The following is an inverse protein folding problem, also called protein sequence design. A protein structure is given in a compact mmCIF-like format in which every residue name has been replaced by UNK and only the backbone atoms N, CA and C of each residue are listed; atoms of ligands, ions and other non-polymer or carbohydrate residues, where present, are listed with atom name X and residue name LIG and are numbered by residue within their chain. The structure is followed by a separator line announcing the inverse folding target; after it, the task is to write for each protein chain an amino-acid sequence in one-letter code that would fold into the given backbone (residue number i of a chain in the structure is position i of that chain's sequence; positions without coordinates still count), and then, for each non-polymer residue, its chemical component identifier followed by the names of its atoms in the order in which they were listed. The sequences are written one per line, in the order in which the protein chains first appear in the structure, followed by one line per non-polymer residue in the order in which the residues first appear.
data_IF_381514387210
#
_entry.id   IF_381514387210
#
_cell.length_a   1.000
_cell.length_b   1.000
_cell.length_c   1.000
_cell.angle_alpha   90.00
_cell.angle_beta   90.00
_cell.angle_gamma   90.00
#
_symmetry.space_group_name_H-M   'P 1'
#
loop_
_entity.id
_entity.type
_entity.pdbx_description
1 polymer ?
#
# COMPACT_ATOMS: atom_id res chain seq x y z
N UNK A 1 -52.06 45.74 -51.12
CA UNK A 1 -51.79 44.71 -49.53
C UNK A 1 -50.57 44.37 -49.83
N UNK A 2 -49.73 44.89 -49.47
CA UNK A 2 -48.26 44.63 -49.08
C UNK A 2 -47.95 44.40 -47.78
N UNK A 3 -47.71 43.09 -47.33
CA UNK A 3 -47.62 42.64 -46.41
C UNK A 3 -45.98 42.11 -46.11
N UNK A 4 -45.47 42.82 -45.07
CA UNK A 4 -44.10 43.34 -44.21
C UNK A 4 -43.76 42.18 -43.41
N UNK A 5 -43.10 41.17 -43.94
CA UNK A 5 -42.66 40.23 -42.93
C UNK A 5 -41.15 40.73 -42.24
N UNK A 6 -41.38 40.71 -40.97
CA UNK A 6 -40.64 41.38 -39.65
C UNK A 6 -39.75 39.89 -39.17
N UNK A 7 -38.62 39.51 -39.90
CA UNK A 7 -37.61 38.35 -39.17
C UNK A 7 -37.09 38.87 -37.90
N UNK A 8 -37.77 38.03 -37.09
CA UNK A 8 -37.17 38.39 -35.88
C UNK A 8 -36.12 37.53 -35.59
N UNK A 9 -34.85 38.13 -35.35
CA UNK A 9 -33.64 37.60 -35.13
C UNK A 9 -33.16 37.56 -34.07
N UNK A 10 -33.88 36.36 -32.97
CA UNK A 10 -33.65 35.87 -32.25
C UNK A 10 -31.65 34.88 -31.79
N UNK A 11 -31.41 36.28 -30.90
CA UNK A 11 -30.01 36.09 -30.82
C UNK A 11 -30.01 35.42 -29.51
N UNK A 12 -29.56 33.93 -29.26
CA UNK A 12 -29.76 33.10 -28.35
C UNK A 12 -28.00 33.84 -27.82
N UNK A 13 -28.51 34.39 -26.76
CA UNK A 13 -27.05 34.29 -25.74
C UNK A 13 -26.25 33.05 -25.39
N UNK A 14 -25.60 32.80 -25.70
CA UNK A 14 -24.63 31.45 -25.07
C UNK A 14 -24.23 31.76 -23.82
N UNK A 15 -24.60 31.92 -22.21
CA UNK A 15 -23.76 32.12 -21.29
C UNK A 15 -22.47 31.00 -21.15
N UNK A 16 -21.34 31.10 -20.93
CA UNK A 16 -20.68 30.37 -21.16
C UNK A 16 -21.06 29.37 -19.96
N UNK A 17 -20.65 28.27 -19.91
CA UNK A 17 -20.30 27.13 -18.78
C UNK A 17 -19.18 27.15 -18.06
N UNK A 18 -19.17 27.85 -16.95
CA UNK A 18 -18.29 28.19 -16.17
C UNK A 18 -17.72 26.89 -15.69
N UNK A 19 -16.40 26.51 -16.54
CA UNK A 19 -15.24 24.89 -15.60
C UNK A 19 -14.53 25.84 -14.51
N UNK A 20 -14.88 25.15 -13.60
CA UNK A 20 -14.14 25.42 -12.09
C UNK A 20 -12.89 24.49 -12.49
N UNK A 21 -11.29 25.65 -12.76
CA UNK A 21 -10.57 24.63 -12.99
C UNK A 21 -9.35 25.30 -11.77
N UNK A 22 -8.77 24.20 -10.88
CA UNK A 22 -8.08 23.79 -9.71
C UNK A 22 -6.68 23.84 -9.93
N UNK A 23 -5.66 24.56 -10.34
CA UNK A 23 -4.55 24.81 -10.54
C UNK A 23 -3.13 25.64 -9.85
N UNK A 24 -2.40 24.86 -9.36
CA UNK A 24 -1.16 26.07 -8.69
C UNK A 24 -0.77 27.01 -9.87
N UNK A 25 -0.34 28.98 -9.27
CA UNK A 25 0.47 29.26 -9.95
C UNK A 25 1.32 29.38 -10.58
N UNK A 26 2.39 29.38 -11.68
CA UNK A 26 3.53 28.48 -12.27
C UNK A 26 4.86 28.94 -11.22
N UNK A 27 4.45 30.31 -10.78
CA UNK A 27 5.72 30.64 -9.59
C UNK A 27 5.90 29.88 -8.48
N UNK A 28 4.51 28.99 -8.09
CA UNK A 28 4.21 28.74 -7.02
C UNK A 28 4.61 26.66 -6.56
N UNK A 29 4.34 26.22 -8.01
CA UNK A 29 4.56 25.00 -8.34
C UNK A 29 5.72 24.24 -7.68
N UNK A 30 6.25 23.62 -6.59
CA UNK A 30 6.38 22.66 -6.14
C UNK A 30 6.02 21.27 -6.01
N UNK A 31 7.41 20.06 -5.95
CA UNK A 31 7.27 19.05 -6.23
C UNK A 31 7.93 18.52 -4.77
N UNK A 32 7.82 17.77 -4.00
CA UNK A 32 8.37 17.21 -2.83
C UNK A 32 8.24 15.96 -2.64
N UNK A 33 9.30 15.46 -2.01
CA UNK A 33 9.95 13.99 -1.78
C UNK A 33 9.46 13.68 -0.62
N UNK A 34 8.96 13.01 0.04
CA UNK A 34 8.85 12.46 1.24
C UNK A 34 8.82 10.67 1.64
N UNK A 35 9.29 10.20 2.53
CA UNK A 35 9.39 8.38 2.24
C UNK A 35 10.18 8.22 3.30
N UNK A 36 9.82 6.55 3.87
CA UNK A 36 10.99 5.93 4.30
C UNK A 36 11.21 4.76 3.55
N UNK A 37 11.38 3.54 4.11
CA UNK A 37 11.76 2.52 3.47
C UNK A 37 10.60 1.46 3.25
N UNK A 38 9.14 2.16 3.80
CA UNK A 38 7.69 1.37 3.67
C UNK A 38 7.08 2.00 2.99
N UNK A 39 7.60 3.36 2.52
CA UNK A 39 6.62 4.08 1.33
C UNK A 39 7.33 5.15 0.96
N UNK A 40 7.42 5.62 -0.24
CA UNK A 40 7.80 6.55 -1.06
C UNK A 40 6.58 7.56 -1.54
N UNK A 41 6.70 8.98 -1.23
CA UNK A 41 5.51 9.83 -2.17
C UNK A 41 6.35 11.01 -2.18
N UNK A 42 5.64 11.05 -3.53
CA UNK A 42 6.38 12.54 -4.63
C UNK A 42 5.17 13.49 -4.78
N UNK A 43 4.65 14.48 -4.25
CA UNK A 43 3.80 15.03 -4.06
C UNK A 43 3.52 16.59 -4.58
N UNK A 44 2.74 16.84 -5.59
CA UNK A 44 2.26 18.52 -5.47
C UNK A 44 1.08 18.98 -5.18
N UNK A 45 1.37 20.00 -4.11
CA UNK A 45 0.16 20.75 -3.67
C UNK A 45 -0.62 21.81 -4.59
N UNK A 46 -2.07 21.65 -4.37
CA UNK A 46 -2.76 22.01 -5.43
C UNK A 46 -3.79 23.15 -5.01
N UNK A 47 -3.37 24.77 -4.81
CA UNK A 47 -3.86 25.85 -4.52
C UNK A 47 -5.71 25.48 -4.44
N UNK A 48 -6.05 26.17 -2.99
CA UNK A 48 -7.44 25.69 -2.93
C UNK A 48 -8.10 24.48 -3.43
N UNK A 49 -7.67 22.99 -3.32
CA UNK A 49 -8.03 22.29 -3.59
C UNK A 49 -7.52 20.85 -2.59
N UNK A 50 -6.16 21.14 -2.67
CA UNK A 50 -5.24 19.40 -2.21
C UNK A 50 -4.34 19.53 -2.29
N UNK A 51 -3.93 17.75 -2.66
CA UNK A 51 -2.23 17.65 -3.37
C UNK A 51 -2.59 16.29 -4.13
N UNK A 52 -1.86 16.38 -5.20
CA UNK A 52 -1.55 15.19 -6.16
C UNK A 52 -0.94 14.75 -5.70
N UNK A 53 -0.45 13.00 -5.64
CA UNK A 53 0.51 12.27 -5.15
C UNK A 53 0.98 11.02 -5.91
N UNK A 54 2.19 10.69 -5.94
CA UNK A 54 2.56 9.69 -6.59
C UNK A 54 3.01 8.58 -5.79
N UNK A 55 2.01 7.53 -5.36
CA UNK A 55 2.62 6.85 -3.63
C UNK A 55 3.36 5.70 -4.18
N UNK A 56 4.17 5.01 -4.08
CA UNK A 56 4.85 3.86 -3.88
C UNK A 56 5.00 3.22 -2.64
N UNK A 57 4.25 2.24 -2.49
CA UNK A 57 4.74 1.36 -1.24
C UNK A 57 5.65 0.25 -1.24
N UNK A 58 6.55 -0.30 -0.45
CA UNK A 58 7.38 -1.52 -0.73
C UNK A 58 6.64 -2.69 -1.40
N UNK A 59 7.52 -3.07 -2.04
CA UNK A 59 6.70 -4.35 -3.06
C UNK A 59 5.31 -4.45 -3.41
N UNK A 60 5.25 -2.44 -3.75
CA UNK A 60 3.85 -2.29 -4.92
C UNK A 60 4.76 -1.14 -5.99
N UNK A 61 4.27 -1.12 -7.13
CA UNK A 61 4.19 -0.21 -8.56
C UNK A 61 3.27 1.12 -7.51
N UNK A 62 3.93 2.32 -8.64
CA UNK A 62 3.58 3.32 -8.03
C UNK A 62 2.04 3.52 -8.23
N UNK A 63 1.28 4.30 -7.56
CA UNK A 63 -0.26 4.68 -7.91
C UNK A 63 -0.27 6.28 -7.99
N UNK A 64 -1.15 6.94 -8.28
CA UNK A 64 -1.43 7.81 -8.20
C UNK A 64 -2.76 8.35 -7.17
N UNK A 65 -2.77 9.14 -6.41
CA UNK A 65 -3.36 9.65 -5.43
C UNK A 65 -3.88 10.89 -5.55
N UNK A 66 -5.37 11.77 -5.59
CA UNK A 66 -6.06 12.71 -5.56
C UNK A 66 -6.11 12.90 -3.85
N UNK A 67 -5.72 14.23 -3.41
CA UNK A 67 -6.10 14.03 -2.30
C UNK A 67 -6.90 15.53 -2.28
N UNK A 68 -8.10 16.26 -1.73
CA UNK A 68 -9.06 17.38 -1.56
C UNK A 68 -9.21 17.71 -0.08
N UNK A 69 -8.71 18.85 0.41
CA UNK A 69 -9.04 19.66 1.86
C UNK A 69 -10.40 19.44 2.17
N UNK A 70 -11.49 19.59 0.96
CA UNK A 70 -12.82 19.52 0.84
C UNK A 70 -13.44 18.81 -0.05
N UNK A 71 -14.61 17.96 -0.15
CA UNK A 71 -14.77 16.97 -0.92
C UNK A 71 -15.95 17.69 -1.82
N UNK A 72 -15.70 18.69 -2.44
CA UNK A 72 -16.26 19.14 -3.41
C UNK A 72 -16.63 18.49 -4.72
N UNK A 73 -16.00 17.85 -5.05
CA UNK A 73 -15.81 16.70 -5.84
C UNK A 73 -16.14 15.30 -5.34
N UNK A 74 -16.95 14.98 -4.22
CA UNK A 74 -17.18 13.67 -3.47
C UNK A 74 -18.41 13.14 -4.79
N UNK A 75 -18.41 11.51 -4.37
CA UNK A 75 -18.65 10.55 -5.55
C UNK A 75 -18.95 11.13 -6.99
N UNK A 76 -19.87 9.75 -7.57
CA UNK A 76 -19.43 9.75 -9.25
C UNK A 76 -18.05 9.20 -9.60
N UNK A 77 -17.88 9.94 -10.93
CA UNK A 77 -16.82 9.63 -11.68
C UNK A 77 -16.01 10.34 -12.14
N UNK A 78 -14.70 10.42 -12.13
CA UNK A 78 -13.91 11.46 -12.87
C UNK A 78 -13.16 10.73 -14.19
N UNK A 79 -12.89 11.75 -14.99
CA UNK A 79 -11.74 11.27 -16.36
C UNK A 79 -10.40 11.84 -15.59
N UNK A 80 -9.77 10.36 -15.76
CA UNK A 80 -8.31 10.86 -15.59
C UNK A 80 -7.61 10.72 -16.95
N UNK A 81 -6.85 12.23 -17.26
CA UNK A 81 -5.97 12.32 -18.83
C UNK A 81 -4.45 12.78 -18.27
N UNK A 82 -3.50 12.52 -19.18
CA UNK A 82 -2.47 13.39 -19.87
C UNK A 82 -2.41 14.22 -20.55
N UNK A 83 -2.92 15.68 -20.14
CA UNK A 83 -3.57 16.71 -20.95
C UNK A 83 -2.26 17.24 -21.60
N UNK A 84 -2.20 17.71 -22.78
CA UNK A 84 -1.50 18.23 -24.00
C UNK A 84 -1.35 19.91 -22.80
N UNK A 85 -0.13 20.69 -23.19
CA UNK A 85 -0.40 21.81 -22.72
C UNK A 85 -0.83 22.88 -23.82
N UNK A 86 -1.44 23.60 -23.27
CA UNK A 86 -2.63 24.40 -24.27
C UNK A 86 -1.68 25.17 -25.14
N UNK A 87 -0.57 25.34 -25.32
CA UNK A 87 0.02 26.17 -26.53
C UNK A 87 0.88 25.42 -27.20
N UNK A 88 0.63 23.81 -27.30
CA UNK A 88 1.25 22.59 -28.49
C UNK A 88 -0.12 22.73 -29.25
N UNK A 89 -0.32 23.34 -30.45
CA UNK A 89 -0.68 23.09 -31.44
C UNK A 89 -0.75 21.14 -32.20
N UNK A 90 -2.03 20.91 -32.19
CA UNK A 90 -2.11 19.67 -32.92
C UNK A 90 -1.48 17.91 -31.52
N UNK A 91 -1.31 18.80 -30.44
CA UNK A 91 -1.12 17.64 -29.49
C UNK A 91 -2.69 17.65 -28.58
N UNK A 92 -3.43 16.34 -28.68
CA UNK A 92 -4.38 15.96 -27.83
C UNK A 92 -4.12 15.38 -26.66
N UNK A 93 -5.41 15.36 -25.71
CA UNK A 93 -5.24 14.79 -24.41
C UNK A 93 -5.27 13.37 -24.71
N UNK A 94 -4.35 13.02 -24.19
CA UNK A 94 -4.33 11.58 -23.87
C UNK A 94 -5.31 10.63 -22.76
N UNK A 95 -6.42 9.97 -23.12
CA UNK A 95 -7.52 9.29 -22.03
C UNK A 95 -6.78 8.40 -21.65
N UNK A 96 -6.93 8.47 -20.02
CA UNK A 96 -6.40 7.34 -19.29
C UNK A 96 -7.00 7.02 -18.43
N UNK A 97 -8.98 6.79 -18.89
CA UNK A 97 -9.81 5.88 -18.43
C UNK A 97 -10.73 6.58 -17.57
N UNK A 98 -11.26 6.11 -16.90
CA UNK A 98 -12.24 6.81 -15.58
C UNK A 98 -11.77 6.30 -14.53
N UNK A 99 -12.20 6.92 -13.22
CA UNK A 99 -11.71 6.83 -11.96
C UNK A 99 -12.93 6.75 -10.98
N UNK A 100 -13.64 6.29 -10.06
CA UNK A 100 -14.25 6.33 -8.72
C UNK A 100 -14.10 7.14 -7.86
N UNK A 101 -14.52 8.43 -7.41
CA UNK A 101 -14.32 9.50 -6.80
C UNK A 101 -15.24 8.71 -5.40
N UNK A 102 -14.35 8.92 -3.98
CA UNK A 102 -14.93 8.76 -2.86
C UNK A 102 -15.07 9.77 -2.06
N UNK A 103 -15.53 9.63 -0.70
CA UNK A 103 -15.86 10.88 0.05
C UNK A 103 -14.90 11.32 1.05
N UNK A 104 -14.04 10.41 1.19
CA UNK A 104 -12.54 11.29 2.26
C UNK A 104 -12.55 12.36 1.57
N UNK A 105 -10.79 12.30 2.31
CA UNK A 105 -9.85 13.31 1.94
C UNK A 105 -9.43 12.46 0.75
N UNK A 106 -9.05 11.50 0.61
CA UNK A 106 -8.65 10.79 -0.49
C UNK A 106 -9.81 10.55 -1.58
N UNK A 107 -10.17 11.12 -2.55
CA UNK A 107 -10.95 10.83 -3.69
C UNK A 107 -10.67 10.25 -4.48
N UNK A 108 -9.64 9.42 -5.07
CA UNK A 108 -9.58 8.40 -5.62
C UNK A 108 -7.33 7.85 -5.58
N UNK A 109 -7.41 6.28 -5.52
CA UNK A 109 -6.25 5.69 -5.99
C UNK A 109 -6.42 5.41 -7.54
N UNK A 110 -5.34 5.63 -8.67
CA UNK A 110 -5.26 5.24 -9.28
C UNK A 110 -4.81 3.67 -9.96
N UNK A 111 -5.18 3.23 -10.94
CA UNK A 111 -4.56 1.72 -11.07
C UNK A 111 -2.89 2.26 -11.76
N UNK A 112 -2.01 1.16 -11.22
CA UNK A 112 -0.22 1.25 -11.47
C UNK A 112 -0.11 1.56 -13.29
N UNK A 113 -0.66 1.46 -14.31
CA UNK A 113 -0.76 1.41 -15.17
C UNK A 113 -0.91 2.88 -15.69
N UNK A 114 -2.36 3.11 -15.04
CA UNK A 114 -2.55 4.90 -15.23
C UNK A 114 -1.10 6.00 -14.60
N UNK A 115 -0.89 5.66 -13.41
CA UNK A 115 0.10 6.42 -12.59
C UNK A 115 1.43 6.35 -13.52
N UNK A 116 2.13 4.59 -14.73
CA UNK A 116 2.80 4.90 -14.94
C UNK A 116 2.61 5.82 -15.97
N UNK A 117 1.68 6.09 -17.05
CA UNK A 117 1.07 6.46 -17.82
C UNK A 117 1.21 8.49 -17.97
N UNK A 118 0.83 8.67 -16.56
CA UNK A 118 0.98 10.11 -15.87
C UNK A 118 2.16 10.84 -15.58
N UNK A 119 2.84 9.46 -15.02
CA UNK A 119 4.78 10.20 -14.73
C UNK A 119 5.31 9.80 -16.20
N UNK A 120 4.59 9.06 -17.31
CA UNK A 120 5.44 9.38 -18.61
C UNK A 120 5.29 10.41 -19.17
N UNK A 121 3.67 10.74 -19.08
CA UNK A 121 3.16 12.09 -19.65
C UNK A 121 3.72 13.60 -19.02
N UNK A 122 4.10 13.40 -17.38
CA UNK A 122 4.71 14.55 -17.34
C UNK A 122 6.50 14.62 -17.55
N UNK A 123 6.87 13.25 -17.66
CA UNK A 123 8.50 13.41 -18.32
C UNK A 123 8.36 14.45 -20.03
N UNK A 124 7.25 14.17 -20.09
CA UNK A 124 6.80 14.43 -21.83
C UNK A 124 6.63 15.73 -21.71
N UNK A 125 6.64 16.43 -20.40
CA UNK A 125 6.13 18.05 -20.17
C UNK A 125 3.74 17.68 -20.38
N UNK A 126 3.18 17.02 -20.33
CA UNK A 126 2.23 16.86 -19.98
C UNK A 126 1.43 17.08 -18.72
N UNK A 127 0.37 17.87 -18.13
CA UNK A 127 -0.40 17.75 -17.13
C UNK A 127 -1.21 16.61 -16.73
N UNK A 128 -1.07 15.81 -15.58
CA UNK A 128 -2.19 14.98 -15.26
C UNK A 128 -3.18 16.22 -15.23
N UNK A 129 -4.51 15.51 -15.57
CA UNK A 129 -5.50 16.63 -15.43
C UNK A 129 -7.16 15.68 -14.79
N UNK A 130 -7.63 15.64 -13.39
CA UNK A 130 -8.71 14.83 -13.97
C UNK A 130 -9.80 15.56 -13.76
N UNK A 131 -11.12 15.37 -14.68
CA UNK A 131 -11.58 16.26 -15.24
C UNK A 131 -13.46 15.75 -14.91
N UNK A 132 -14.02 15.90 -13.81
CA UNK A 132 -15.02 15.36 -13.14
C UNK A 132 -16.44 16.11 -13.58
N UNK A 133 -17.30 15.80 -13.97
CA UNK A 133 -18.81 16.14 -14.59
C UNK A 133 -19.85 15.90 -13.51
N UNK A 134 -20.11 16.81 -13.30
CA UNK A 134 -21.19 17.12 -11.91
C UNK A 134 -22.57 16.91 -12.50
N UNK A 135 -23.73 16.31 -11.75
CA UNK A 135 -24.85 16.26 -12.29
C UNK A 135 -25.87 16.90 -12.98
N UNK A 136 -25.67 18.37 -12.28
CA UNK A 136 -25.90 19.80 -12.94
C UNK A 136 -25.31 20.42 -14.25
N UNK A 137 -24.47 19.91 -14.64
CA UNK A 137 -23.59 20.31 -15.89
C UNK A 137 -22.59 20.70 -15.33
N UNK A 138 -21.78 21.70 -14.19
CA UNK A 138 -20.95 21.62 -14.04
C UNK A 138 -19.52 20.97 -14.46
N UNK A 139 -18.73 21.28 -14.86
CA UNK A 139 -17.25 20.77 -15.37
C UNK A 139 -16.74 21.24 -14.50
N UNK A 140 -15.93 20.36 -13.39
CA UNK A 140 -14.49 20.69 -12.51
C UNK A 140 -13.08 19.96 -12.91
N UNK A 141 -12.21 20.99 -13.24
CA UNK A 141 -11.00 20.04 -13.68
C UNK A 141 -9.74 20.51 -12.71
N UNK A 142 -9.56 19.37 -12.47
CA UNK A 142 -7.92 19.40 -11.12
C UNK A 142 -6.70 19.05 -12.02
N UNK A 143 -5.90 20.16 -11.97
CA UNK A 143 -4.53 20.07 -13.13
C UNK A 143 -3.58 20.00 -12.31
N UNK A 144 -2.50 18.91 -12.49
CA UNK A 144 -1.14 19.02 -11.93
C UNK A 144 0.22 19.65 -13.09
N UNK A 145 0.85 20.08 -12.77
CA UNK A 145 2.01 21.12 -13.70
C UNK A 145 3.14 20.25 -13.82
N UNK A 146 3.95 20.00 -14.70
CA UNK A 146 5.29 19.17 -14.90
C UNK A 146 6.24 19.93 -14.73
N UNK A 147 6.32 21.23 -14.18
CA UNK A 147 7.15 22.20 -13.68
C UNK A 147 7.84 21.67 -12.61
N UNK A 148 9.65 21.64 -13.40
CA UNK A 148 10.45 21.01 -11.85
C UNK A 148 10.08 19.39 -11.25
N UNK A 149 9.09 18.61 -12.43
CA UNK A 149 9.08 17.29 -12.25
C UNK A 149 10.20 16.23 -12.44
N UNK A 150 11.18 16.22 -13.59
CA UNK A 150 12.32 15.89 -13.81
C UNK A 150 13.53 15.75 -12.65
N UNK A 151 13.93 16.89 -12.02
CA UNK A 151 14.27 17.04 -10.59
C UNK A 151 13.67 16.41 -9.74
N UNK A 152 12.52 16.12 -9.31
CA UNK A 152 11.82 15.89 -7.86
C UNK A 152 11.47 14.21 -8.27
N UNK A 153 11.40 13.79 -9.77
CA UNK A 153 10.71 12.38 -9.85
C UNK A 153 12.44 11.73 -9.66
N UNK A 154 13.79 12.03 -10.33
CA UNK A 154 14.68 11.81 -9.38
C UNK A 154 15.25 11.31 -8.36
N UNK A 155 14.91 12.36 -7.62
CA UNK A 155 15.28 12.26 -6.16
C UNK A 155 13.94 11.23 -5.21
N UNK A 156 12.92 11.32 -6.36
CA UNK A 156 11.81 10.40 -6.17
C UNK A 156 12.50 8.30 -6.01
N UNK A 157 13.17 8.64 -7.31
CA UNK A 157 13.81 7.22 -7.57
C UNK A 157 14.63 6.83 -6.65
N UNK A 158 15.25 7.89 -5.62
CA UNK A 158 16.40 7.77 -5.37
C UNK A 158 15.52 7.16 -3.50
N UNK A 159 14.69 8.16 -3.19
CA UNK A 159 13.32 7.41 -2.50
C UNK A 159 13.38 5.61 -2.80
N UNK A 160 12.75 5.34 -3.84
CA UNK A 160 11.99 4.38 -3.63
C UNK A 160 12.99 3.07 -4.23
N UNK A 161 14.72 3.24 -4.58
CA UNK A 161 15.42 2.36 -4.45
C UNK A 161 16.19 2.02 -2.89
N UNK A 162 15.38 2.73 -1.86
CA UNK A 162 15.38 2.35 -0.60
C UNK A 162 13.95 1.89 0.21
N UNK A 163 13.22 1.31 -0.49
CA UNK A 163 12.38 0.77 -0.21
C UNK A 163 12.53 -0.45 -0.09
N UNK A 164 11.83 -1.50 0.88
CA UNK A 164 12.17 -2.66 0.94
C UNK A 164 11.37 -3.02 -0.10
N UNK A 165 11.63 -4.80 -0.36
CA UNK A 165 11.12 -5.46 -1.83
C UNK A 165 10.15 -5.67 -1.70
N UNK A 166 9.44 -6.13 -0.11
CA UNK A 166 7.69 -6.48 0.16
C UNK A 166 7.14 -5.65 1.25
N UNK A 167 5.95 -5.16 1.26
CA UNK A 167 5.13 -5.30 2.37
C UNK A 167 5.23 -6.09 3.39
N UNK A 168 4.22 -5.42 4.73
CA UNK A 168 3.96 -6.12 5.73
C UNK A 168 3.16 -7.66 5.40
N UNK A 169 2.09 -7.04 4.67
CA UNK A 169 1.27 -8.12 4.26
C UNK A 169 1.85 -9.07 3.03
N UNK A 170 2.54 -9.25 2.56
CA UNK A 170 3.10 -10.26 1.70
C UNK A 170 4.08 -10.55 2.53
N UNK A 171 4.70 -10.22 3.59
CA UNK A 171 5.70 -11.27 4.36
C UNK A 171 5.34 -11.79 5.60
N UNK A 172 4.47 -11.25 5.85
CA UNK A 172 3.53 -11.36 7.60
C UNK A 172 3.34 -13.02 7.59
N UNK A 173 3.27 -14.16 6.47
CA UNK A 173 3.18 -15.25 6.43
C UNK A 173 4.36 -15.91 5.36
N UNK A 174 4.61 -17.05 6.05
CA UNK A 174 5.74 -17.43 5.02
C UNK A 174 5.06 -19.08 5.23
N UNK A 175 5.47 -19.92 4.02
CA UNK A 175 5.50 -21.55 4.36
C UNK A 175 6.71 -21.59 3.93
N UNK A 176 7.61 -22.74 4.89
CA UNK A 176 8.93 -23.83 4.47
C UNK A 176 8.45 -25.23 4.29
N UNK A 177 8.86 -25.47 3.42
CA UNK A 177 8.50 -27.11 2.71
C UNK A 177 9.47 -28.09 3.08
N UNK A 178 9.57 -29.36 3.58
CA UNK A 178 10.25 -30.18 3.63
C UNK A 178 9.96 -31.42 2.72
N UNK A 179 9.99 -31.14 1.44
CA UNK A 179 9.94 -31.99 0.19
C UNK A 179 10.91 -33.31 0.32
N UNK A 180 11.98 -33.74 1.36
CA UNK A 180 12.75 -34.74 1.54
C UNK A 180 12.03 -35.47 2.68
N UNK A 181 11.26 -34.91 3.19
CA UNK A 181 10.96 -35.60 4.44
C UNK A 181 11.62 -35.63 5.95
N UNK A 182 12.94 -35.11 5.71
CA UNK A 182 13.81 -34.44 6.55
C UNK A 182 13.41 -33.35 7.68
N UNK A 183 14.53 -33.09 7.94
CA UNK A 183 14.07 -31.41 9.09
C UNK A 183 15.22 -30.25 8.48
N UNK A 184 15.89 -30.59 7.64
CA UNK A 184 17.13 -29.53 6.65
C UNK A 184 16.15 -28.63 6.34
N UNK A 185 16.38 -27.22 6.55
CA UNK A 185 16.19 -26.14 5.49
C UNK A 185 17.02 -25.83 4.37
N UNK A 186 16.36 -26.01 3.42
CA UNK A 186 16.54 -25.80 2.07
C UNK A 186 17.12 -24.47 1.95
N UNK A 187 18.22 -23.91 0.76
CA UNK A 187 18.05 -22.59 0.26
C UNK A 187 17.11 -21.23 0.16
N UNK A 188 15.80 -21.92 -0.35
CA UNK A 188 14.38 -21.54 -0.53
C UNK A 188 13.82 -20.90 0.11
N UNK A 189 14.28 -22.11 1.56
CA UNK A 189 13.29 -21.89 3.02
C UNK A 189 14.12 -20.88 3.72
N UNK A 190 15.24 -20.75 4.05
CA UNK A 190 16.30 -19.72 4.31
C UNK A 190 16.36 -18.36 3.72
N UNK A 191 16.03 -18.53 2.13
CA UNK A 191 15.69 -17.17 1.42
C UNK A 191 14.53 -16.50 2.11
N UNK A 192 13.02 -17.11 2.18
CA UNK A 192 12.15 -16.83 2.86
C UNK A 192 11.80 -16.07 4.04
N UNK A 193 12.69 -16.79 4.83
CA UNK A 193 12.79 -16.42 6.72
C UNK A 193 13.71 -15.49 6.48
N UNK A 194 15.25 -15.31 5.95
CA UNK A 194 15.87 -13.89 5.73
C UNK A 194 14.82 -12.61 5.37
N UNK A 195 13.73 -13.04 4.29
CA UNK A 195 13.22 -11.46 4.48
C UNK A 195 12.41 -11.60 5.11
N UNK A 196 11.75 -12.16 5.67
CA UNK A 196 10.70 -11.77 7.54
C UNK A 196 11.93 -11.39 7.83
N UNK A 197 12.95 -11.40 8.34
CA UNK A 197 14.10 -10.97 8.97
C UNK A 197 14.79 -9.58 9.08
N UNK A 198 15.01 -9.45 7.38
CA UNK A 198 15.27 -8.26 6.85
C UNK A 198 13.93 -7.20 7.41
N UNK A 199 12.43 -7.67 6.92
CA UNK A 199 11.70 -6.70 7.31
C UNK A 199 11.38 -6.37 8.96
N UNK A 200 11.31 -7.36 10.29
CA UNK A 200 11.06 -7.52 11.41
C UNK A 200 12.51 -6.21 11.64
N UNK A 201 13.72 -6.40 11.14
CA UNK A 201 14.87 -5.38 11.64
C UNK A 201 14.26 -3.95 11.25
N UNK A 202 13.55 -3.85 10.19
CA UNK A 202 13.32 -2.31 9.17
C UNK A 202 12.13 -1.94 10.57
N UNK A 203 11.15 -2.65 11.05
CA UNK A 203 10.20 -2.30 11.32
C UNK A 203 9.39 -2.96 13.08
N UNK A 204 10.59 -2.32 13.57
CA UNK A 204 10.10 -2.99 15.49
C UNK A 204 8.86 -3.14 16.07
N UNK A 205 7.76 -2.42 14.97
CA UNK A 205 6.46 -2.94 15.67
C UNK A 205 6.55 -4.24 15.51
N UNK A 206 6.80 -5.39 14.72
CA UNK A 206 6.55 -6.19 14.53
C UNK A 206 7.43 -7.39 15.30
N UNK A 207 7.43 -7.64 16.23
CA UNK A 207 8.08 -8.35 17.32
C UNK A 207 7.86 -9.65 17.66
N UNK A 208 7.31 -10.62 17.18
CA UNK A 208 6.62 -11.98 17.42
C UNK A 208 6.46 -12.78 16.39
N UNK A 209 6.48 -13.79 16.60
CA UNK A 209 6.55 -14.61 15.57
C UNK A 209 6.43 -16.06 15.73
N UNK A 210 4.86 -16.43 15.18
CA UNK A 210 4.20 -18.35 15.15
C UNK A 210 4.66 -18.45 14.56
N UNK A 211 5.72 -19.66 15.19
CA UNK A 211 6.01 -21.23 14.14
C UNK A 211 5.53 -22.46 14.35
N UNK A 212 4.94 -22.70 13.22
CA UNK A 212 3.63 -23.81 13.52
C UNK A 212 4.55 -25.02 12.34
N UNK A 213 4.88 -26.10 13.07
CA UNK A 213 5.05 -27.44 12.28
C UNK A 213 4.03 -28.58 11.74
N UNK A 214 4.11 -28.56 10.69
CA UNK A 214 2.98 -29.81 10.25
C UNK A 214 3.79 -30.88 9.62
N UNK A 215 2.87 -32.80 9.73
CA UNK A 215 4.00 -33.67 8.84
C UNK A 215 2.80 -33.92 7.68
N UNK A 216 3.26 -35.32 6.93
CA UNK A 216 2.12 -35.85 6.16
C UNK A 216 1.89 -36.97 7.35
N UNK A 217 0.78 -37.57 6.78
CA UNK A 217 0.42 -39.03 7.54
C UNK A 217 1.10 -40.53 7.16
N UNK A 218 2.12 -40.09 6.95
CA UNK A 218 2.85 -41.42 6.44
C UNK A 218 3.64 -42.28 7.80
N UNK A 219 3.59 -41.74 8.90
CA UNK A 219 3.85 -42.40 10.23
C UNK A 219 3.32 -42.58 11.45
N UNK A 220 3.04 -43.07 12.24
CA UNK A 220 1.72 -42.90 13.30
C UNK A 220 2.04 -41.64 14.15
N UNK A 221 0.79 -41.24 14.81
CA UNK A 221 0.84 -40.14 15.42
C UNK A 221 1.77 -39.52 16.14
N UNK A 222 2.42 -40.18 17.49
CA UNK A 222 3.61 -39.97 17.94
C UNK A 222 5.10 -39.46 16.83
N UNK A 223 5.73 -40.37 15.70
CA UNK A 223 5.84 -39.92 14.65
C UNK A 223 6.11 -38.77 14.46
N UNK A 224 4.76 -38.32 14.05
CA UNK A 224 4.30 -37.46 13.40
C UNK A 224 4.34 -35.88 14.03
N UNK A 225 3.96 -36.74 14.75
CA UNK A 225 4.21 -35.13 16.17
C UNK A 225 5.39 -34.99 16.28
N UNK A 226 6.55 -36.04 16.66
CA UNK A 226 7.84 -35.89 16.95
C UNK A 226 8.41 -34.93 15.33
N UNK A 227 8.32 -35.68 14.56
CA UNK A 227 8.55 -35.09 13.19
C UNK A 227 8.61 -33.13 12.93
N UNK A 228 6.99 -33.07 12.95
CA UNK A 228 6.61 -31.71 13.04
C UNK A 228 7.06 -30.50 14.02
N UNK A 229 7.55 -31.24 15.56
CA UNK A 229 8.09 -30.41 16.72
C UNK A 229 9.50 -30.15 15.70
N UNK A 230 10.19 -31.01 15.60
CA UNK A 230 11.73 -30.91 15.06
C UNK A 230 11.85 -29.95 13.63
N UNK A 231 10.83 -30.39 13.01
CA UNK A 231 10.74 -29.16 11.36
C UNK A 231 10.77 -27.66 12.35
N UNK A 232 9.46 -27.64 13.28
CA UNK A 232 9.33 -25.95 13.75
C UNK A 232 10.87 -25.48 14.50
N UNK A 233 11.39 -26.55 15.47
CA UNK A 233 12.24 -26.34 15.95
C UNK A 233 13.74 -25.75 14.55
N UNK A 234 14.07 -26.42 13.92
CA UNK A 234 14.90 -26.12 12.76
C UNK A 234 14.77 -24.93 12.48
N UNK A 235 13.59 -24.43 12.50
CA UNK A 235 13.24 -22.59 11.92
C UNK A 235 12.96 -21.82 13.19
N UNK A 236 12.87 -22.23 14.22
CA UNK A 236 12.89 -21.30 15.51
C UNK A 236 15.32 -21.43 15.43
N UNK A 237 15.48 -22.56 15.61
CA UNK A 237 17.10 -22.04 15.73
C UNK A 237 17.73 -21.58 14.46
N UNK A 238 17.22 -21.61 13.33
CA UNK A 238 17.72 -20.72 12.40
C UNK A 238 17.35 -18.99 12.56
N UNK A 239 16.00 -18.64 13.09
CA UNK A 239 15.70 -17.86 13.26
C UNK A 239 16.75 -17.27 14.93
N UNK A 240 16.80 -17.83 15.04
CA UNK A 240 17.93 -17.17 17.30
C UNK A 240 18.68 -17.29 15.89
N UNK A 241 19.70 -17.86 15.52
CA UNK A 241 20.88 -17.86 15.08
C UNK A 241 21.09 -16.86 13.97
N UNK A 242 20.10 -15.90 13.40
CA UNK A 242 20.01 -14.52 13.21
C UNK A 242 19.48 -13.85 14.24
N UNK A 243 19.49 -13.80 15.44
CA UNK A 243 19.43 -13.06 16.69
C UNK A 243 17.88 -12.28 17.16
N UNK A 244 16.97 -13.47 16.33
CA UNK A 244 15.70 -13.19 17.03
C UNK A 244 15.75 -14.25 18.18
N UNK A 245 15.36 -13.18 19.52
CA UNK A 245 15.29 -14.03 21.21
C UNK A 245 14.24 -14.76 21.14
N UNK A 246 14.37 -15.89 22.02
CA UNK A 246 13.09 -17.09 21.72
C UNK A 246 12.38 -16.39 22.68
N UNK A 247 12.03 -15.72 23.61
CA UNK A 247 10.93 -14.47 24.04
C UNK A 247 10.30 -14.06 23.04
N UNK A 248 10.52 -14.13 21.56
CA UNK A 248 9.92 -13.06 20.66
C UNK A 248 9.15 -14.76 19.81
N UNK A 249 9.48 -15.70 19.94
CA UNK A 249 9.11 -16.97 18.82
C UNK A 249 7.75 -17.76 19.70
N UNK A 250 6.70 -17.90 19.36
CA UNK A 250 5.93 -18.77 19.69
C UNK A 250 6.13 -20.08 18.82
N UNK A 251 6.37 -21.61 19.52
CA UNK A 251 6.36 -22.43 18.92
C UNK A 251 5.65 -23.76 19.01
N UNK A 252 4.66 -24.24 17.78
CA UNK A 252 3.56 -25.03 18.12
C UNK A 252 3.89 -25.80 17.03
N UNK A 253 3.32 -27.16 17.22
CA UNK A 253 3.25 -28.46 16.31
C UNK A 253 1.88 -29.02 16.47
N UNK A 254 1.76 -30.12 15.55
CA UNK A 254 0.17 -29.87 15.06
C UNK A 254 0.01 -31.71 14.72
N UNK A 255 1.64 -32.64 14.19
CA UNK A 255 2.05 -33.60 14.12
C UNK A 255 0.68 -33.35 12.30
N UNK A 256 0.10 -34.40 11.93
CA UNK A 256 -0.71 -34.57 11.06
C UNK A 256 -2.58 -34.51 10.69
N UNK A 257 -2.58 -33.44 11.55
CA UNK A 257 -4.08 -32.76 12.22
C UNK A 257 -4.73 -31.44 11.04
N UNK A 258 -3.75 -31.22 10.99
CA UNK A 258 -3.91 -30.23 9.45
C UNK A 258 -3.25 -30.23 8.30
N UNK A 259 -3.82 -31.25 7.80
CA UNK A 259 -3.07 -31.44 6.37
C UNK A 259 -4.08 -30.22 5.24
N UNK A 260 -2.88 -29.29 3.89
CA UNK A 260 -2.67 -28.42 3.44
C UNK A 260 -3.67 -29.03 2.42
N UNK A 261 -3.49 -30.20 2.08
CA UNK A 261 -3.56 -31.02 0.51
C UNK A 261 -4.12 -32.79 1.21
N UNK A 262 -4.98 -33.47 0.39
CA UNK A 262 -5.48 -34.56 0.99
C UNK A 262 -3.61 -35.32 0.79
N UNK A 263 -3.55 -36.64 1.51
CA UNK A 263 -2.53 -37.26 1.75
C UNK A 263 -2.82 -38.51 0.94
N UNK A 264 -3.66 -38.52 -0.70
CA UNK A 264 -3.32 -39.20 -1.42
C UNK A 264 -2.13 -39.65 -2.21
N UNK A 265 -1.19 -38.56 -2.73
CA UNK A 265 0.09 -39.00 -3.19
C UNK A 265 0.76 -38.47 -2.57
N UNK A 266 2.66 -38.36 -3.42
CA UNK A 266 4.13 -38.11 -2.99
C UNK A 266 3.46 -36.41 -2.94
N UNK A 267 3.30 -36.05 -4.16
CA UNK A 267 3.17 -34.04 -4.35
C UNK A 267 2.44 -33.58 -2.89
N UNK A 268 0.94 -34.66 -2.54
CA UNK A 268 0.42 -33.83 -1.54
C UNK A 268 1.04 -34.01 -0.17
N UNK A 269 1.29 -35.09 0.05
CA UNK A 269 2.61 -35.61 1.15
C UNK A 269 3.47 -34.10 1.78
N UNK A 270 4.31 -34.21 0.26
CA UNK A 270 5.17 -33.25 0.14
C UNK A 270 4.63 -31.76 0.86
N UNK A 271 3.35 -31.15 0.44
CA UNK A 271 2.93 -29.79 0.64
C UNK A 271 2.33 -30.17 2.12
N UNK A 272 1.97 -31.24 2.60
CA UNK A 272 1.52 -31.02 3.89
C UNK A 272 2.88 -31.18 4.99
N UNK A 273 4.02 -31.82 4.79
CA UNK A 273 5.70 -31.38 5.26
C UNK A 273 5.49 -30.22 5.27
N UNK A 274 5.43 -29.35 6.24
CA UNK A 274 5.60 -27.74 6.14
C UNK A 274 5.69 -27.07 7.59
N UNK A 275 6.29 -25.84 7.58
CA UNK A 275 6.32 -25.34 8.74
C UNK A 275 5.54 -24.07 8.25
N UNK A 276 4.49 -23.49 9.03
CA UNK A 276 4.03 -22.24 8.87
C UNK A 276 4.23 -21.26 9.72
N UNK A 277 5.24 -19.88 9.47
CA UNK A 277 5.83 -19.10 9.86
C UNK A 277 4.43 -17.42 10.10
N UNK A 278 4.49 -17.46 11.28
CA UNK A 278 3.53 -15.95 10.81
C UNK A 278 4.21 -14.92 11.54
N UNK A 279 4.44 -13.41 10.84
CA UNK A 279 4.60 -12.21 11.82
C UNK A 279 3.69 -11.73 12.27
N UNK A 280 4.00 -11.06 13.72
CA UNK A 280 2.96 -10.27 14.45
C UNK A 280 3.47 -9.06 15.17
N UNK A 281 2.40 -8.44 15.10
CA UNK A 281 2.49 -7.16 16.06
C UNK A 281 1.99 -7.39 17.63
N UNK A 282 2.86 -7.72 18.44
CA UNK A 282 2.45 -7.59 20.15
C UNK A 282 2.83 -6.21 20.19
N UNK A 283 1.57 -5.37 21.20
CA UNK A 283 1.73 -4.88 21.98
C UNK A 283 2.39 -4.84 22.87
N UNK A 284 3.66 -4.19 23.68
CA UNK A 284 3.86 -4.37 24.91
C UNK A 284 3.61 -4.68 26.07
N UNK A 285 2.91 -5.39 26.81
CA UNK A 285 1.90 -6.12 27.94
C UNK A 285 2.69 -4.80 29.07
N UNK A 286 2.08 -3.30 29.20
CA UNK A 286 2.55 -2.53 30.61
C UNK A 286 2.05 -3.39 31.63
N UNK A 287 2.93 -3.61 32.22
CA UNK A 287 2.75 -4.59 33.45
C UNK A 287 2.09 -3.69 34.69
N UNK A 288 1.19 -3.64 35.28
CA UNK A 288 0.21 -2.45 36.52
C UNK A 288 1.35 -1.89 36.71
N UNK A 289 1.00 -0.69 37.25
CA UNK A 289 1.97 0.35 37.66
C UNK A 289 1.75 0.10 39.61
N UNK A 290 2.95 -0.14 39.84
CA UNK A 290 2.68 -0.77 41.84
C UNK A 290 1.43 0.16 41.88
N UNK A 291 0.31 -0.15 42.83
CA UNK A 291 -0.85 0.02 43.67
C UNK A 291 0.20 0.62 44.34
N UNK A 292 0.23 1.48 45.07
CA UNK A 292 0.41 2.65 46.60
C UNK A 292 -0.57 2.73 47.21
N UNK A 293 -0.20 0.97 48.31
CA UNK A 293 -0.91 1.38 48.94
C UNK A 293 -1.03 2.24 50.40
N UNK A 294 -1.70 3.21 50.02
CA UNK A 294 -1.58 4.04 51.21
C UNK A 294 -1.95 3.62 52.69
N UNK A 295 -0.82 3.53 53.09
CA UNK A 295 -0.79 3.56 55.17
C UNK A 295 -0.81 4.74 55.37
N UNK A 296 -2.07 5.35 56.12
CA UNK A 296 -2.25 6.66 56.26
C UNK A 296 -3.05 6.64 57.65
N UNK A 297 -1.78 6.66 58.80
CA UNK A 297 -1.78 6.55 60.43
C UNK A 297 -2.97 7.26 60.83
N UNK A 298 -3.48 5.92 61.93
CA UNK A 298 -4.74 6.91 62.82
C UNK A 298 -3.87 8.00 63.78
N UNK A 299 -4.45 9.08 63.46
CA UNK A 299 -4.22 9.88 64.61
C UNK A 299 -5.21 10.47 65.85
N UNK A 300 -3.68 10.17 66.91
CA UNK A 300 -4.24 9.81 68.51
C UNK A 300 -4.25 11.87 68.85
N UNK A 301 -5.19 12.64 68.72
CA UNK A 301 -5.04 13.59 70.02
C UNK A 301 -6.46 13.55 70.11
N UNK A 302 -6.98 13.57 71.57
CA UNK A 302 -6.30 14.70 72.89
C UNK A 302 -7.53 14.96 73.01
#
# INVERSE_FOLDING_TARGET
MRQRYLALLSVFASLPAMALTFQTRLESIEWKVEGDKFECRLTQPITDFGSGEFVRRAGEQATFRLKAYNPMLAGGSATLLAAAAPWQPGRGDINLGSVRLGSGDVLFDSSQLQAGRLIGGLMDGRSPLVRHYARDGRVSEVRLLPVRFSKAYADYQGCVAKLLPMNYDQVKQAQVGFPGGGIELDAQAKARLQVMLVFMKADPTVNHIEVDGHSDNSGNRLTNRDLSRRRALAVMDYLKANGIAESQITLRFHGERYPLAPNTNTANRAKNRRVNVQLERVEPVQDPAPQVSSSGSAGTAS
#
